data_IF_728882329376
#
_entry.id   IF_728882329376
#
_cell.length_a   1.000
_cell.length_b   1.000
_cell.length_c   1.000
_cell.angle_alpha   90.00
_cell.angle_beta   90.00
_cell.angle_gamma   90.00
#
_symmetry.space_group_name_H-M   'P 1'
#
loop_
_entity.id
_entity.type
_entity.pdbx_description
1 polymer ?
#
# COMPACT_ATOMS: atom_id res chain seq x y z
N UNK A 1 -1.30 -14.83 11.26
CA UNK A 1 -0.02 -14.35 10.07
C UNK A 1 -0.09 -12.86 10.40
N UNK A 2 1.19 -12.25 10.02
CA UNK A 2 1.23 -10.68 10.36
C UNK A 2 1.86 -10.14 8.85
N UNK A 3 1.11 -9.70 8.00
CA UNK A 3 1.26 -8.27 7.02
C UNK A 3 1.56 -7.09 7.41
N UNK A 4 2.51 -7.22 7.36
CA UNK A 4 3.83 -5.26 6.90
C UNK A 4 3.27 -4.69 5.88
N UNK A 5 2.52 -3.65 5.67
CA UNK A 5 2.61 -2.82 4.56
C UNK A 5 3.75 -1.54 4.24
N UNK A 6 3.57 -1.53 3.08
CA UNK A 6 4.76 -0.77 3.08
C UNK A 6 4.48 -0.07 2.17
N UNK A 7 5.05 1.69 1.95
CA UNK A 7 4.79 2.44 0.81
C UNK A 7 5.65 2.26 0.19
N UNK A 8 5.22 2.59 -0.99
CA UNK A 8 6.80 2.78 -2.05
C UNK A 8 6.74 4.50 -2.27
N UNK A 9 7.86 5.01 -2.32
CA UNK A 9 8.12 7.10 -3.07
C UNK A 9 7.74 6.70 -4.34
N UNK A 10 7.28 5.61 -5.36
CA UNK A 10 7.37 5.75 -6.52
C UNK A 10 6.90 4.29 -7.45
N UNK A 11 7.34 3.59 -7.96
CA UNK A 11 7.49 2.49 -8.18
C UNK A 11 7.74 1.54 -7.58
N UNK A 12 7.22 0.34 -7.12
CA UNK A 12 7.77 -0.87 -6.21
C UNK A 12 8.84 -1.74 -6.94
N UNK A 13 9.29 -1.59 -8.05
CA UNK A 13 10.62 -2.45 -8.59
C UNK A 13 11.61 -1.50 -8.41
N UNK A 14 11.52 0.06 -7.68
CA UNK A 14 12.97 1.21 -7.45
C UNK A 14 13.10 1.20 -6.32
N UNK A 15 14.31 1.92 -5.45
CA UNK A 15 13.98 1.85 -4.27
C UNK A 15 13.82 1.49 -3.51
N UNK A 16 13.77 -0.15 -3.39
CA UNK A 16 12.76 -1.18 -2.26
C UNK A 16 13.30 -1.16 -0.82
N UNK A 17 14.92 -0.10 -0.29
CA UNK A 17 15.34 -0.08 0.91
C UNK A 17 14.59 1.46 1.00
N UNK A 18 14.22 2.13 0.41
CA UNK A 18 13.77 3.26 0.96
C UNK A 18 12.14 3.15 1.07
N UNK A 19 11.55 2.00 1.13
CA UNK A 19 10.07 1.61 0.95
C UNK A 19 9.81 2.28 2.88
N UNK A 20 8.98 2.31 3.00
CA UNK A 20 8.44 2.72 4.34
C UNK A 20 7.44 2.22 4.67
N UNK A 21 7.65 1.55 6.24
CA UNK A 21 6.27 0.66 7.00
C UNK A 21 5.56 1.53 7.44
N UNK A 22 4.05 1.56 6.60
CA UNK A 22 3.68 2.63 7.39
C UNK A 22 2.18 1.45 8.16
N UNK A 23 1.97 0.62 7.94
CA UNK A 23 1.17 -0.68 9.05
C UNK A 23 1.72 -1.46 9.10
N UNK A 24 0.89 -2.36 10.01
CA UNK A 24 0.90 -4.08 10.52
C UNK A 24 -0.09 -4.62 10.91
N UNK A 25 -0.41 -5.44 10.27
CA UNK A 25 -2.03 -6.02 10.48
C UNK A 25 -1.76 -7.28 10.96
N UNK A 26 -2.68 -8.07 11.61
CA UNK A 26 -2.68 -9.58 12.08
C UNK A 26 -3.52 -10.13 11.63
N UNK A 27 -3.76 -11.33 11.03
CA UNK A 27 -5.28 -12.21 10.64
C UNK A 27 -4.75 -13.32 10.24
N UNK A 28 -5.46 -14.51 10.19
CA UNK A 28 -5.89 -16.09 9.64
C UNK A 28 -5.12 -15.30 7.97
N UNK A 29 -5.70 -15.15 7.16
CA UNK A 29 -5.51 -14.39 5.29
C UNK A 29 -5.13 -13.03 5.15
N UNK A 30 -5.16 -12.91 3.81
CA UNK A 30 -4.91 -11.82 3.29
C UNK A 30 -6.51 -11.08 3.16
N UNK A 31 -7.13 -11.63 2.92
CA UNK A 31 -9.04 -11.94 2.54
C UNK A 31 -9.21 -11.30 4.69
N UNK A 32 -8.42 -11.86 5.54
CA UNK A 32 -9.32 -11.28 6.85
C UNK A 32 -9.08 -9.69 6.99
N UNK A 33 -7.69 -9.28 6.50
CA UNK A 33 -7.02 -8.19 6.96
C UNK A 33 -7.32 -6.70 5.84
N UNK A 34 -7.88 -7.41 4.61
CA UNK A 34 -7.84 -6.67 3.81
C UNK A 34 -8.53 -5.20 3.70
N UNK A 35 -9.84 -5.18 4.97
CA UNK A 35 -10.39 -3.81 4.36
C UNK A 35 -9.39 -3.20 6.01
N UNK A 36 -8.53 -3.59 6.72
CA UNK A 36 -7.97 -3.38 7.69
C UNK A 36 -6.72 -2.48 7.13
N UNK A 37 -6.31 -2.87 5.85
CA UNK A 37 -4.92 -2.51 4.76
C UNK A 37 -5.91 -1.56 3.82
N UNK A 38 -6.64 -1.52 3.76
CA UNK A 38 -7.47 -0.30 2.36
C UNK A 38 -7.32 0.76 3.79
N UNK A 39 -7.70 0.87 4.65
CA UNK A 39 -8.20 1.96 5.45
C UNK A 39 -7.09 2.73 6.26
N UNK A 40 -5.74 1.71 6.31
CA UNK A 40 -4.70 2.09 6.57
C UNK A 40 -4.08 2.61 5.23
N UNK A 41 -3.75 2.51 4.27
CA UNK A 41 -3.47 3.01 2.98
C UNK A 41 -4.25 4.50 2.98
N UNK A 42 -5.50 4.69 3.09
CA UNK A 42 -6.42 5.89 2.87
C UNK A 42 -6.05 6.89 3.96
N UNK A 43 -5.65 6.37 5.52
CA UNK A 43 -4.96 7.27 6.73
C UNK A 43 -3.70 7.48 6.34
N UNK A 44 -2.42 6.67 6.22
CA UNK A 44 -1.84 7.26 5.75
C UNK A 44 -1.50 8.11 4.37
N UNK A 45 -2.15 7.99 3.24
CA UNK A 45 -2.25 9.29 2.61
C UNK A 45 -3.02 10.72 2.76
N UNK A 46 -4.04 10.68 3.73
CA UNK A 46 -4.92 11.62 4.03
C UNK A 46 -3.39 12.28 5.56
N UNK A 47 -2.25 11.44 6.22
CA UNK A 47 -1.62 12.23 6.57
C UNK A 47 -0.59 12.83 6.41
N UNK A 48 -0.14 12.68 5.01
CA UNK A 48 0.34 13.42 4.06
C UNK A 48 0.10 15.19 4.18
N UNK A 49 0.98 15.48 4.52
CA UNK A 49 0.56 17.38 3.94
C UNK A 49 0.27 17.33 2.33
N UNK A 50 0.96 16.59 1.68
CA UNK A 50 0.84 16.69 -0.16
C UNK A 50 -0.53 16.55 -0.01
N UNK A 51 -1.09 15.36 0.29
CA UNK A 51 -2.64 15.16 -0.16
C UNK A 51 -3.99 15.50 1.35
N UNK A 52 -2.85 16.10 2.25
CA UNK A 52 -4.11 17.08 3.04
C UNK A 52 -4.91 17.44 2.55
N UNK A 53 -6.40 17.01 2.98
CA UNK A 53 -8.07 17.84 2.11
C UNK A 53 -8.09 16.68 0.67
N UNK A 54 -7.30 15.85 0.12
CA UNK A 54 -7.31 15.64 -1.35
C UNK A 54 -8.53 14.07 -0.66
N UNK A 55 -9.59 13.57 -1.84
CA UNK A 55 -10.15 12.37 -1.31
C UNK A 55 -9.15 11.38 -1.18
N UNK A 56 -9.49 10.26 -0.53
CA UNK A 56 -8.29 8.81 -0.62
C UNK A 56 -9.15 7.97 -0.81
N UNK A 57 -8.57 7.04 -1.86
CA UNK A 57 -9.08 5.37 -2.16
C UNK A 57 -7.88 4.41 -2.55
N UNK A 58 -8.03 2.88 -1.61
CA UNK A 58 -7.08 2.07 -1.94
C UNK A 58 -8.23 0.92 -2.87
N UNK A 59 -7.18 0.22 -3.40
CA UNK A 59 -7.62 -0.93 -4.21
C UNK A 59 -7.34 -2.17 -3.24
N UNK A 60 -8.31 -3.30 -3.19
CA UNK A 60 -8.13 -4.49 -2.10
C UNK A 60 -6.62 -5.07 -2.77
N UNK A 61 -5.76 -5.60 -1.69
CA UNK A 61 -4.57 -6.51 -1.74
C UNK A 61 -4.39 -7.61 -3.01
N UNK A 62 -3.69 -7.38 -3.73
CA UNK A 62 -3.84 -8.51 -4.84
C UNK A 62 -1.67 -9.52 -4.73
N UNK A 63 -2.12 -10.23 -5.25
CA UNK A 63 -0.70 -11.29 -5.30
C UNK A 63 0.03 -10.36 -6.22
N UNK A 64 1.75 -9.90 -6.33
CA UNK A 64 2.21 -9.67 -7.12
C UNK A 64 2.28 -9.85 -8.17
N UNK A 65 2.25 -9.28 -9.07
CA UNK A 65 2.25 -9.63 -10.79
C UNK A 65 3.38 -9.67 -10.74
N UNK A 66 3.39 -10.91 -11.59
CA UNK A 66 4.55 -11.40 -12.11
C UNK A 66 5.55 -10.98 -13.50
N UNK A 67 4.97 -9.73 -13.90
CA UNK A 67 6.01 -8.75 -14.55
C UNK A 67 6.89 -8.03 -13.53
N UNK A 68 6.69 -7.76 -12.27
CA UNK A 68 7.38 -7.31 -11.36
C UNK A 68 8.48 -7.66 -11.04
N UNK A 69 9.68 -6.58 -11.10
CA UNK A 69 10.74 -7.34 -10.71
C UNK A 69 11.16 -7.62 -9.19
N UNK A 70 10.26 -7.18 -8.20
CA UNK A 70 10.50 -6.63 -6.92
C UNK A 70 9.61 -8.15 -6.53
N UNK A 71 10.68 -9.10 -5.62
CA UNK A 71 10.49 -10.53 -5.33
C UNK A 71 10.40 -10.37 -3.50
N UNK A 72 10.03 -9.05 -2.89
CA UNK A 72 10.35 -8.67 -1.31
C UNK A 72 8.71 -8.96 -0.96
N UNK A 73 7.81 -8.30 -1.94
CA UNK A 73 6.48 -8.39 -1.52
C UNK A 73 5.61 -9.41 -2.14
N UNK A 74 4.91 -10.15 -1.50
CA UNK A 74 3.96 -10.96 -1.71
C UNK A 74 2.41 -10.71 -2.33
N UNK A 75 2.47 -9.39 -1.74
CA UNK A 75 1.08 -8.68 -2.50
C UNK A 75 1.21 -7.34 -2.51
N UNK A 76 0.62 -6.41 -3.69
CA UNK A 76 1.04 -5.61 -3.81
C UNK A 76 -0.75 -4.87 -3.81
N UNK A 77 -0.38 -3.38 -3.25
CA UNK A 77 -2.08 -2.47 -3.32
C UNK A 77 -1.85 -1.23 -3.42
N UNK A 78 -2.06 -0.83 -4.31
CA UNK A 78 -2.52 0.63 -5.16
C UNK A 78 -3.29 1.64 -4.14
N UNK A 79 -3.11 2.86 -3.87
CA UNK A 79 -3.32 4.10 -3.31
C UNK A 79 -4.15 4.74 -4.41
N UNK A 80 -4.58 5.85 -4.25
CA UNK A 80 -5.44 6.72 -5.43
C UNK A 80 -5.60 7.97 -4.14
N UNK A 81 -4.71 8.51 -4.64
CA UNK A 81 -5.53 10.38 -4.21
C UNK A 81 -6.18 10.90 -5.20
N UNK A 82 -7.29 11.54 -5.02
CA UNK A 82 -8.29 12.34 -6.24
C UNK A 82 -7.65 13.81 -5.68
N UNK A 83 -6.89 14.66 -6.10
CA UNK A 83 -6.49 16.41 -5.92
C UNK A 83 -7.71 16.99 -6.93
N UNK A 84 -8.70 17.84 -6.04
CA UNK A 84 -9.81 18.88 -6.29
C UNK A 84 -9.60 19.46 -7.60
N UNK A 85 -8.10 19.76 -8.22
CA UNK A 85 -7.44 20.84 -8.90
C UNK A 85 -6.91 19.92 -9.78
N UNK A 86 -6.62 18.99 -9.82
CA UNK A 86 -5.79 18.43 -10.72
C UNK A 86 -6.69 17.50 -11.66
N UNK A 87 -6.36 17.37 -12.99
CA UNK A 87 -6.22 16.63 -13.87
C UNK A 87 -6.58 14.96 -14.12
N UNK A 88 -5.64 14.71 -13.42
CA UNK A 88 -5.25 13.40 -13.19
C UNK A 88 -5.11 12.97 -11.58
N UNK A 89 -5.28 11.85 -11.33
CA UNK A 89 -4.98 11.26 -9.93
C UNK A 89 -3.84 10.60 -9.66
N UNK A 90 -3.20 10.43 -8.35
CA UNK A 90 -2.35 10.24 -8.02
C UNK A 90 -1.93 8.97 -8.00
N UNK A 91 -1.55 7.96 -7.95
CA UNK A 91 -1.73 6.66 -7.79
C UNK A 91 -0.07 6.31 -7.33
N UNK A 92 -0.18 5.43 -6.12
CA UNK A 92 0.90 4.98 -5.10
C UNK A 92 1.05 3.14 -5.18
N UNK A 93 1.93 2.90 -5.02
CA UNK A 93 2.48 1.60 -5.14
C UNK A 93 2.90 1.42 -3.56
N UNK A 94 2.13 0.40 -3.00
CA UNK A 94 2.26 -0.15 -1.72
C UNK A 94 2.58 -2.13 -2.00
N UNK A 95 3.54 -1.85 -1.06
CA UNK A 95 3.74 -3.96 -1.03
C UNK A 95 3.62 -3.98 0.37
N UNK A 96 3.31 -5.46 0.25
CA UNK A 96 2.86 -5.93 1.55
C UNK A 96 3.77 -7.67 1.49
N UNK A 97 4.35 -7.14 2.94
CA UNK A 97 5.21 -8.93 3.07
C UNK A 97 4.57 -9.70 4.35
N UNK A 98 3.88 -10.95 4.02
CA UNK A 98 3.51 -11.69 4.59
C UNK A 98 4.65 -12.54 5.63
N UNK A 99 4.86 -13.21 6.70
CA UNK A 99 5.58 -13.62 7.91
C UNK A 99 4.58 -14.39 8.86
N UNK A 100 4.85 -15.38 8.74
CA UNK A 100 4.39 -15.95 9.54
C UNK A 100 4.65 -15.84 11.51
N UNK A 101 3.83 -16.32 11.99
CA UNK A 101 3.98 -15.69 13.64
C UNK A 101 4.37 -16.71 14.20
N UNK A 102 5.56 -16.78 14.63
CA UNK A 102 6.69 -18.02 14.99
C UNK A 102 6.15 -17.88 16.57
#
# INVERSE_FOLDING_TARGET
MKYKLFRSPGDLDKAVRKHELVAVETGKSIDDVADALIRAVRDDLAEMPEYAHCETAAYVPEPVKSFRRVRRYRYEMMGIVYPKYAEENVLIDYGIIEEEEV
#
